data_IF_586789513533
#
_entry.id   IF_586789513533
#
_cell.length_a   1.000
_cell.length_b   1.000
_cell.length_c   1.000
_cell.angle_alpha   90.00
_cell.angle_beta   90.00
_cell.angle_gamma   90.00
#
_symmetry.space_group_name_H-M   'P 1'
#
loop_
_entity.id
_entity.type
_entity.pdbx_description
1 polymer ?
#
# COMPACT_ATOMS: atom_id res chain seq x y z
N UNK A 1 -14.92 8.86 -14.68
CA UNK A 1 -15.07 7.88 -13.30
C UNK A 1 -13.44 8.56 -12.39
N UNK A 2 -12.92 9.37 -12.86
CA UNK A 2 -11.82 9.93 -11.22
C UNK A 2 -12.58 11.07 -10.97
N UNK A 3 -13.30 11.57 -11.29
CA UNK A 3 -14.38 13.45 -10.84
C UNK A 3 -15.60 12.60 -9.18
N UNK A 4 -16.09 11.32 -9.79
CA UNK A 4 -17.04 10.60 -8.93
C UNK A 4 -15.92 10.26 -7.45
N UNK A 5 -14.84 9.41 -7.70
CA UNK A 5 -14.41 9.25 -6.03
C UNK A 5 -13.90 10.58 -5.41
N UNK A 6 -13.34 11.58 -6.30
CA UNK A 6 -13.12 12.82 -6.08
C UNK A 6 -14.27 13.83 -5.51
N UNK A 7 -15.27 13.46 -5.41
CA UNK A 7 -16.62 13.74 -5.06
C UNK A 7 -17.08 13.55 -3.99
N UNK A 8 -16.86 12.25 -4.31
CA UNK A 8 -17.26 11.16 -2.63
C UNK A 8 -16.27 11.67 -1.79
N UNK A 9 -14.98 11.86 -1.83
CA UNK A 9 -14.02 12.32 -1.22
C UNK A 9 -14.34 13.35 -0.67
N UNK A 10 -14.43 14.51 -1.17
CA UNK A 10 -14.72 15.85 -1.12
C UNK A 10 -16.28 15.96 0.22
N UNK A 11 -17.33 15.28 -0.22
CA UNK A 11 -18.10 15.00 0.46
C UNK A 11 -18.48 14.35 1.95
N UNK A 12 -17.03 13.31 1.67
CA UNK A 12 -16.73 12.24 3.26
C UNK A 12 -15.91 13.43 4.15
N UNK A 13 -15.40 14.10 3.70
CA UNK A 13 -14.64 15.00 4.71
C UNK A 13 -15.37 16.54 4.84
N UNK A 14 -16.45 16.81 4.35
CA UNK A 14 -17.40 17.86 4.75
C UNK A 14 -18.31 17.16 6.18
N UNK A 15 -18.22 15.81 5.96
CA UNK A 15 -19.59 15.19 6.76
C UNK A 15 -18.47 14.68 7.69
N UNK A 16 -17.58 14.19 7.92
CA UNK A 16 -16.09 14.02 9.12
C UNK A 16 -16.61 15.60 9.94
N UNK A 17 -16.07 16.32 9.29
CA UNK A 17 -16.46 17.69 10.00
C UNK A 17 -17.37 18.25 10.93
N UNK A 18 -18.31 17.70 10.15
CA UNK A 18 -19.84 18.18 10.84
C UNK A 18 -19.87 17.32 11.89
N UNK A 19 -19.52 16.12 12.13
CA UNK A 19 -19.65 15.00 13.01
C UNK A 19 -19.02 15.30 14.28
N UNK A 20 -18.39 15.98 13.98
CA UNK A 20 -17.89 16.66 14.94
C UNK A 20 -18.10 17.46 16.26
N UNK A 21 -18.78 18.42 15.87
CA UNK A 21 -20.01 19.69 16.02
C UNK A 21 -20.81 18.72 16.43
N UNK A 22 -21.51 17.58 16.28
CA UNK A 22 -22.75 17.21 16.82
C UNK A 22 -22.73 16.17 18.12
N UNK A 23 -21.36 16.00 18.50
CA UNK A 23 -21.13 15.91 19.89
C UNK A 23 -21.56 16.17 21.31
N UNK A 24 -22.43 17.03 21.60
CA UNK A 24 -23.19 18.35 22.15
C UNK A 24 -24.26 17.31 22.69
N UNK A 25 -23.93 16.45 24.20
CA UNK A 25 -24.54 15.26 24.25
C UNK A 25 -24.17 13.98 25.17
N UNK A 26 -22.88 14.02 24.50
CA UNK A 26 -22.09 12.41 24.91
C UNK A 26 -20.82 12.95 26.17
N UNK A 27 -20.43 11.95 27.07
CA UNK A 27 -20.07 11.92 28.04
C UNK A 27 -18.45 12.45 27.15
N UNK A 28 -17.21 13.44 28.62
CA UNK A 28 -16.30 13.46 28.14
C UNK A 28 -15.13 12.94 27.52
N UNK A 29 -14.97 11.64 28.01
CA UNK A 29 -14.25 10.42 27.75
C UNK A 29 -14.73 10.01 26.13
N UNK A 30 -16.00 9.64 25.97
CA UNK A 30 -16.54 8.83 24.40
C UNK A 30 -15.85 10.20 23.09
N UNK A 31 -16.62 11.72 24.11
CA UNK A 31 -16.17 13.04 23.09
C UNK A 31 -14.61 12.72 22.31
N UNK A 32 -13.64 12.58 23.25
CA UNK A 32 -12.42 12.91 23.12
C UNK A 32 -11.53 11.62 22.08
N UNK A 33 -12.66 10.26 22.56
CA UNK A 33 -12.26 9.39 21.61
C UNK A 33 -12.39 9.52 20.22
N UNK A 34 -13.89 9.84 19.97
CA UNK A 34 -14.27 10.30 18.84
C UNK A 34 -13.46 10.83 18.19
N UNK A 35 -13.45 12.18 18.70
CA UNK A 35 -12.47 13.37 18.21
C UNK A 35 -11.35 12.79 17.71
N UNK A 36 -10.35 11.83 18.31
CA UNK A 36 -9.17 11.68 17.45
C UNK A 36 -9.51 10.47 16.21
N UNK A 37 -11.16 9.90 16.79
CA UNK A 37 -11.48 8.88 15.54
C UNK A 37 -11.16 9.82 14.13
N UNK A 38 -11.91 10.49 14.37
CA UNK A 38 -12.36 11.67 13.43
C UNK A 38 -10.95 12.54 12.66
N UNK A 39 -9.99 12.96 13.79
CA UNK A 39 -8.91 13.35 12.88
C UNK A 39 -8.24 12.66 12.18
N UNK A 40 -8.08 10.99 12.95
CA UNK A 40 -7.48 9.81 12.08
C UNK A 40 -7.96 9.77 10.59
N UNK A 41 -9.34 9.69 10.26
CA UNK A 41 -10.15 9.58 9.37
C UNK A 41 -10.28 10.57 8.44
N UNK A 42 -9.75 12.13 8.90
CA UNK A 42 -9.56 12.94 8.13
C UNK A 42 -8.18 13.02 7.64
N UNK A 43 -7.32 12.07 8.46
CA UNK A 43 -5.97 12.03 7.80
C UNK A 43 -5.90 11.27 6.24
N UNK A 44 -6.61 10.43 6.82
CA UNK A 44 -6.51 8.89 5.76
C UNK A 44 -7.42 9.70 4.61
N UNK A 45 -8.48 10.11 4.78
CA UNK A 45 -9.03 10.75 3.63
C UNK A 45 -8.48 12.21 2.73
N UNK A 46 -7.02 12.62 3.76
CA UNK A 46 -6.45 13.22 2.47
C UNK A 46 -5.04 12.62 1.79
N UNK A 47 -5.00 11.26 2.16
CA UNK A 47 -4.08 11.09 1.27
C UNK A 47 -4.30 11.27 -0.03
N UNK A 48 -3.23 11.06 -1.05
CA UNK A 48 -3.81 11.15 -2.33
C UNK A 48 -2.96 9.84 -3.30
N UNK A 49 -4.06 9.51 -3.41
CA UNK A 49 -4.77 7.59 -3.81
C UNK A 49 -3.99 7.81 -5.54
N UNK A 50 -3.23 7.34 -5.59
CA UNK A 50 -3.20 7.08 -7.84
C UNK A 50 -4.45 6.00 -8.36
N UNK A 51 -4.56 6.29 -9.18
CA UNK A 51 -5.61 4.78 -10.10
C UNK A 51 -4.99 3.55 -9.92
N UNK A 52 -5.90 2.40 -9.31
CA UNK A 52 -5.71 1.21 -9.41
C UNK A 52 -4.71 0.83 -10.49
N UNK A 53 -4.76 1.46 -11.46
CA UNK A 53 -4.85 0.72 -12.91
C UNK A 53 -3.33 1.72 -13.23
N UNK A 54 -2.93 2.37 -13.04
CA UNK A 54 -2.00 3.09 -12.55
C UNK A 54 -0.71 2.39 -11.85
N UNK A 55 -0.94 2.00 -10.43
CA UNK A 55 -0.07 1.27 -9.64
C UNK A 55 -0.13 0.18 -10.12
N UNK A 56 -0.89 -0.54 -10.65
CA UNK A 56 -0.83 -1.94 -11.31
C UNK A 56 0.35 -2.17 -12.77
N UNK A 57 0.39 -0.95 -13.46
CA UNK A 57 0.95 -1.04 -14.42
C UNK A 57 2.80 -0.29 -14.06
N UNK A 58 2.48 0.21 -12.91
CA UNK A 58 3.85 0.55 -12.69
C UNK A 58 4.61 -0.73 -11.81
N UNK A 59 3.84 -0.98 -11.16
CA UNK A 59 4.28 -2.54 -10.58
C UNK A 59 4.61 -3.75 -11.60
N UNK A 60 4.01 -4.10 -12.78
CA UNK A 60 4.04 -4.61 -13.54
C UNK A 60 5.34 -4.29 -13.91
N UNK A 61 6.01 -3.04 -14.55
CA UNK A 61 6.88 -2.44 -14.99
C UNK A 61 8.35 -2.85 -14.12
N UNK A 62 7.78 -2.18 -12.79
CA UNK A 62 8.98 -2.62 -12.05
C UNK A 62 9.39 -4.36 -12.19
N UNK A 63 8.64 -4.84 -12.06
CA UNK A 63 8.84 -6.29 -12.04
C UNK A 63 9.61 -6.80 -13.97
N UNK A 64 8.97 -7.01 -15.23
CA UNK A 64 9.79 -6.52 -15.77
C UNK A 64 11.12 -6.17 -15.91
N UNK A 65 11.29 -5.23 -15.56
CA UNK A 65 12.71 -4.50 -15.34
C UNK A 65 13.98 -4.97 -14.82
N UNK A 66 13.50 -5.85 -13.24
CA UNK A 66 13.92 -6.59 -12.32
C UNK A 66 14.07 -8.48 -12.66
N UNK A 67 13.45 -8.69 -13.13
CA UNK A 67 13.02 -10.11 -13.71
C UNK A 67 14.45 -10.69 -14.26
N UNK A 68 15.34 -10.11 -15.16
CA UNK A 68 16.05 -10.44 -15.69
C UNK A 68 17.36 -10.64 -14.52
N UNK A 69 17.13 -9.56 -13.27
CA UNK A 69 18.45 -9.75 -12.45
C UNK A 69 17.75 -10.94 -11.48
N UNK A 70 16.86 -11.25 -11.13
CA UNK A 70 15.94 -12.12 -10.35
C UNK A 70 16.71 -14.01 -10.65
N UNK A 71 17.61 -14.29 -9.90
CA UNK A 71 17.93 -15.39 -9.86
C UNK A 71 16.89 -16.59 -9.91
N UNK A 72 15.99 -16.39 -9.17
CA UNK A 72 15.01 -17.43 -8.85
C UNK A 72 14.24 -17.50 -10.40
N UNK A 73 13.86 -16.42 -11.02
CA UNK A 73 12.97 -16.09 -12.46
C UNK A 73 13.97 -16.92 -13.66
N UNK A 74 15.09 -16.66 -13.55
CA UNK A 74 15.94 -16.38 -15.06
C UNK A 74 16.55 -18.18 -14.77
N UNK A 75 16.93 -18.97 -13.71
CA UNK A 75 17.65 -19.81 -13.10
C UNK A 75 19.26 -19.36 -13.00
N UNK A 76 20.38 -20.07 -12.42
CA UNK A 76 21.39 -19.65 -12.11
C UNK A 76 22.28 -20.91 -12.61
N UNK A 77 23.71 -20.98 -12.94
CA UNK A 77 24.13 -21.90 -14.06
C UNK A 77 25.17 -22.75 -12.10
N UNK A 78 24.92 -23.69 -12.16
CA UNK A 78 25.80 -24.23 -11.17
C UNK A 78 27.27 -23.63 -10.59
N UNK A 79 27.94 -23.50 -11.27
CA UNK A 79 28.63 -22.42 -10.57
C UNK A 79 28.71 -20.93 -10.19
N UNK A 80 27.76 -20.40 -10.47
CA UNK A 80 27.34 -19.28 -10.07
C UNK A 80 26.08 -19.28 -8.82
N UNK A 81 25.98 -20.77 -8.13
CA UNK A 81 24.75 -21.20 -7.36
C UNK A 81 25.86 -20.85 -5.99
N UNK A 82 25.39 -20.23 -4.51
CA UNK A 82 25.92 -20.61 -4.06
C UNK A 82 25.52 -21.44 -3.04
N UNK A 83 24.43 -22.41 -3.58
CA UNK A 83 23.92 -23.46 -2.70
C UNK A 83 24.58 -24.90 -3.55
N UNK A 84 24.96 -24.65 -4.44
CA UNK A 84 25.61 -25.76 -5.25
C UNK A 84 26.21 -26.80 -4.16
N UNK A 85 25.48 -27.81 -4.32
CA UNK A 85 26.76 -29.30 -4.10
C UNK A 85 27.75 -29.54 -4.43
N UNK A 86 28.91 -29.52 -3.17
CA UNK A 86 30.25 -29.39 -3.85
C UNK A 86 30.38 -31.02 -4.48
N UNK A 87 31.24 -30.79 -5.80
CA UNK A 87 31.79 -32.13 -6.78
C UNK A 87 32.30 -32.62 -6.40
N UNK A 88 32.26 -33.66 -5.57
CA UNK A 88 33.86 -34.73 -5.23
C UNK A 88 34.56 -34.96 -6.52
N UNK A 89 35.52 -34.51 -7.08
CA UNK A 89 36.52 -34.95 -8.11
C UNK A 89 36.53 -36.52 -7.79
N UNK A 90 35.94 -37.42 -8.47
CA UNK A 90 36.98 -39.03 -8.21
C UNK A 90 38.38 -38.93 -9.16
N UNK A 91 39.59 -38.85 -8.74
CA UNK A 91 40.63 -38.78 -9.55
C UNK A 91 40.36 -40.69 -10.25
N UNK A 92 39.74 -41.00 -11.08
CA UNK A 92 39.92 -42.56 -12.18
C UNK A 92 41.29 -42.26 -12.51
#
# INVERSE_FOLDING_TARGET
MTERVSCYRSHLLTELERACLLLTGVGTAVRSAMKKEVQQLLLEARLNCVKVSQAAADLKQFCLQNAQHDPLLTGVSSSTNPFRPQKVCSFL
#
